data_IF_066557027088
#
_entry.id   IF_066557027088
#
_cell.length_a   1.000
_cell.length_b   1.000
_cell.length_c   1.000
_cell.angle_alpha   90.00
_cell.angle_beta   90.00
_cell.angle_gamma   90.00
#
_symmetry.space_group_name_H-M   'P 1'
#
loop_
_entity.id
_entity.type
_entity.pdbx_description
1 polymer ?
#
# COMPACT_ATOMS: atom_id res chain seq x y z
N UNK A 1 -7.96 26.04 4.24
CA UNK A 1 -6.83 24.50 4.61
C UNK A 1 -5.85 25.53 5.07
N UNK A 2 -4.95 25.07 5.92
CA UNK A 2 -3.80 26.03 6.70
C UNK A 2 -2.71 25.34 6.19
N UNK A 3 -1.60 26.17 5.67
CA UNK A 3 -0.10 25.09 5.90
C UNK A 3 0.54 24.35 6.37
N UNK A 4 0.11 24.59 8.02
CA UNK A 4 0.36 24.01 9.12
C UNK A 4 -0.66 22.58 8.80
N UNK A 5 -1.63 22.45 8.92
CA UNK A 5 -3.09 21.27 8.42
C UNK A 5 -2.14 20.80 6.98
N UNK A 6 -2.05 21.25 5.70
CA UNK A 6 -1.32 20.48 4.82
C UNK A 6 -0.37 19.33 5.30
N UNK A 7 0.63 20.20 6.12
CA UNK A 7 2.34 19.30 6.99
C UNK A 7 1.64 18.23 7.40
N UNK A 8 0.74 18.15 8.46
CA UNK A 8 0.26 17.33 9.35
C UNK A 8 -0.16 16.61 8.36
N UNK A 9 -1.08 16.22 7.21
CA UNK A 9 -1.40 15.19 6.67
C UNK A 9 -0.14 14.77 5.63
N UNK A 10 0.32 15.46 5.17
CA UNK A 10 2.01 14.71 4.49
C UNK A 10 2.38 13.64 5.55
N UNK A 11 2.81 14.34 7.11
CA UNK A 11 3.62 14.00 7.86
C UNK A 11 2.90 12.49 8.20
N UNK A 12 1.56 12.08 8.33
CA UNK A 12 0.19 11.13 8.41
C UNK A 12 0.34 10.03 7.43
N UNK A 13 0.47 10.83 6.30
CA UNK A 13 0.51 9.78 5.19
C UNK A 13 2.05 9.18 4.81
N UNK A 14 2.98 9.98 5.22
CA UNK A 14 4.15 8.86 5.58
C UNK A 14 4.35 8.04 6.30
N UNK A 15 3.25 8.05 7.50
CA UNK A 15 3.48 6.98 8.45
C UNK A 15 2.28 5.96 8.10
N UNK A 16 1.58 6.45 7.97
CA UNK A 16 -0.03 5.14 7.48
C UNK A 16 -0.32 5.03 6.28
N UNK A 17 0.72 5.30 5.31
CA UNK A 17 0.21 5.02 3.73
C UNK A 17 -0.86 6.20 3.40
N UNK A 18 -1.17 6.11 1.97
CA UNK A 18 -2.17 6.97 1.03
C UNK A 18 -3.52 6.31 1.51
N UNK A 19 -3.21 4.52 2.17
CA UNK A 19 -4.90 3.99 2.10
C UNK A 19 -5.29 4.13 3.84
N UNK A 20 -4.09 4.80 4.64
CA UNK A 20 -4.53 4.21 6.30
C UNK A 20 -3.86 3.03 6.34
N UNK A 21 -3.64 2.64 7.28
CA UNK A 21 -2.81 2.04 8.45
C UNK A 21 -3.50 0.54 8.46
N UNK A 22 -2.75 -0.39 7.79
CA UNK A 22 -3.08 -1.97 7.57
C UNK A 22 -4.11 -2.35 9.17
N UNK A 23 -3.70 -1.93 10.05
CA UNK A 23 -4.98 -2.42 10.93
C UNK A 23 -6.92 -2.19 10.85
N UNK A 24 -6.71 -1.14 9.64
CA UNK A 24 -8.03 -0.77 9.49
C UNK A 24 -8.59 -1.74 8.90
N UNK A 25 -7.83 -2.41 7.74
CA UNK A 25 -8.82 -3.18 6.52
C UNK A 25 -8.38 -4.70 7.40
N UNK A 26 -7.92 -4.81 8.02
CA UNK A 26 -7.90 -6.02 9.59
C UNK A 26 -8.75 -6.13 10.49
N UNK A 27 -9.51 -4.76 10.91
CA UNK A 27 -10.30 -5.03 11.77
C UNK A 27 -11.43 -4.56 10.86
N UNK A 28 -12.14 -4.47 9.98
CA UNK A 28 -13.09 -4.44 8.89
C UNK A 28 -13.13 -5.79 8.28
N UNK A 29 -12.12 -6.17 7.87
CA UNK A 29 -12.30 -7.57 7.64
C UNK A 29 -13.02 -8.63 8.71
N UNK A 30 -12.39 -8.53 10.13
CA UNK A 30 -12.79 -9.17 11.21
C UNK A 30 -14.76 -8.91 11.30
N UNK A 31 -15.34 -7.83 11.18
CA UNK A 31 -16.16 -6.89 10.96
C UNK A 31 -17.08 -7.77 10.13
N UNK A 32 -16.76 -7.89 8.95
CA UNK A 32 -17.47 -7.69 7.76
C UNK A 32 -17.16 -9.70 8.19
N UNK A 33 -16.58 -10.63 8.48
CA UNK A 33 -16.95 -11.90 8.32
C UNK A 33 -17.65 -12.21 9.52
N UNK A 34 -18.15 -11.39 10.56
CA UNK A 34 -18.92 -11.98 11.37
C UNK A 34 -20.31 -11.72 11.10
N UNK A 35 -20.45 -10.48 9.82
CA UNK A 35 -21.92 -10.21 9.59
C UNK A 35 -21.70 -11.36 8.69
N UNK A 36 -21.08 -11.84 7.60
CA UNK A 36 -21.40 -12.84 6.75
C UNK A 36 -21.62 -14.10 7.38
N UNK A 37 -20.67 -14.61 8.40
CA UNK A 37 -21.14 -15.52 8.91
C UNK A 37 -22.25 -15.97 10.12
N UNK A 38 -22.65 -15.02 10.71
CA UNK A 38 -24.69 -15.11 10.82
C UNK A 38 -25.35 -15.10 10.44
N UNK A 39 -25.54 -14.47 8.96
CA UNK A 39 -26.45 -15.10 7.85
C UNK A 39 -26.15 -16.23 7.45
N UNK A 40 -25.03 -16.65 7.03
CA UNK A 40 -24.83 -17.90 6.30
C UNK A 40 -25.60 -19.60 6.87
N UNK A 41 -25.58 -20.02 6.09
CA UNK A 41 -26.07 -21.40 5.84
C UNK A 41 -25.11 -22.17 6.28
N UNK A 42 -25.49 -23.75 6.08
CA UNK A 42 -24.23 -24.92 5.98
C UNK A 42 -23.21 -24.47 5.06
N UNK A 43 -21.75 -24.62 5.03
CA UNK A 43 -20.65 -24.00 4.50
C UNK A 43 -19.64 -23.47 4.92
N UNK A 44 -18.59 -23.11 3.99
CA UNK A 44 -17.55 -22.67 4.21
C UNK A 44 -17.97 -21.00 4.37
N UNK A 45 -17.16 -21.31 5.81
CA UNK A 45 -17.44 -19.66 6.80
C UNK A 45 -16.49 -19.03 5.88
N UNK A 46 -16.74 -17.57 6.41
CA UNK A 46 -15.96 -16.37 5.32
C UNK A 46 -14.97 -16.22 6.34
N UNK A 47 -13.87 -15.78 5.60
CA UNK A 47 -12.69 -15.82 6.82
C UNK A 47 -12.22 -14.01 6.90
N UNK A 48 -11.91 -13.23 7.29
CA UNK A 48 -11.42 -11.73 7.36
C UNK A 48 -10.59 -11.27 6.31
N UNK A 49 -9.90 -12.28 6.07
CA UNK A 49 -8.60 -12.47 4.47
C UNK A 49 -9.63 -12.72 3.29
N UNK A 50 -10.87 -12.97 3.22
CA UNK A 50 -11.63 -13.02 2.23
C UNK A 50 -12.65 -11.56 1.76
N UNK A 51 -12.21 -10.73 2.62
CA UNK A 51 -12.40 -9.61 2.98
C UNK A 51 -11.45 -8.09 2.59
N UNK A 52 -10.57 -8.35 2.48
CA UNK A 52 -9.15 -7.82 2.35
C UNK A 52 -8.25 -7.69 1.36
N UNK A 53 -8.61 -6.83 0.09
CA UNK A 53 -7.57 -6.93 -0.83
C UNK A 53 -6.64 -6.97 -0.50
N UNK A 54 -5.86 -7.68 -1.28
CA UNK A 54 -4.92 -7.66 -1.83
C UNK A 54 -3.74 -6.56 -3.10
N UNK A 55 -3.40 -5.72 -2.23
CA UNK A 55 -2.64 -4.52 -2.93
C UNK A 55 -1.52 -4.99 -3.66
N UNK A 56 -1.06 -4.00 -4.98
CA UNK A 56 0.37 -4.61 -5.62
C UNK A 56 0.22 -6.24 -5.76
N UNK A 57 -0.18 -6.52 -6.97
CA UNK A 57 -0.41 -8.23 -7.08
C UNK A 57 0.97 -8.12 -7.98
N UNK A 58 1.65 -7.38 -8.57
CA UNK A 58 2.31 -7.39 -9.56
C UNK A 58 3.53 -7.68 -9.22
N UNK A 59 4.08 -8.78 -10.12
CA UNK A 59 5.08 -9.32 -9.54
C UNK A 59 6.55 -8.30 -8.83
N UNK A 60 7.18 -8.78 -7.69
CA UNK A 60 7.81 -8.06 -6.69
C UNK A 60 9.32 -7.93 -8.10
N UNK A 61 9.61 -6.71 -8.27
CA UNK A 61 10.84 -6.25 -9.29
C UNK A 61 12.09 -6.37 -9.37
N UNK A 62 12.37 -7.61 -9.78
CA UNK A 62 13.73 -7.79 -9.65
C UNK A 62 14.93 -6.22 -9.57
N UNK A 63 16.38 -6.70 -8.92
CA UNK A 63 17.73 -5.63 -8.63
C UNK A 63 17.75 -4.69 -9.65
N UNK A 64 17.93 -5.37 -11.02
CA UNK A 64 17.66 -4.94 -12.22
C UNK A 64 16.66 -4.08 -12.81
N UNK A 65 15.40 -4.67 -12.70
CA UNK A 65 14.23 -4.05 -12.84
C UNK A 65 13.70 -2.13 -11.95
N UNK A 66 14.46 -2.81 -10.36
CA UNK A 66 14.10 -1.67 -9.42
C UNK A 66 15.24 -0.83 -9.65
N UNK A 67 16.72 -1.03 -10.27
CA UNK A 67 17.87 -0.07 -10.28
C UNK A 67 17.33 1.07 -12.24
N UNK A 68 17.23 0.21 -12.52
CA UNK A 68 16.27 0.63 -13.94
C UNK A 68 15.41 1.68 -13.38
N UNK A 69 14.72 1.70 -12.41
CA UNK A 69 13.23 2.46 -12.52
C UNK A 69 14.16 3.90 -12.02
N UNK A 70 14.89 3.32 -10.76
CA UNK A 70 15.64 4.66 -10.35
C UNK A 70 15.89 5.48 -11.32
N UNK A 71 16.88 4.68 -12.09
CA UNK A 71 17.79 5.70 -13.00
C UNK A 71 16.47 6.36 -13.48
N UNK A 72 16.02 5.68 -14.25
CA UNK A 72 14.31 6.44 -15.22
C UNK A 72 14.05 8.13 -13.94
N UNK A 73 13.51 7.58 -13.25
CA UNK A 73 12.97 8.83 -11.75
C UNK A 73 13.57 9.99 -11.90
N UNK A 74 15.30 9.07 -11.45
CA UNK A 74 16.68 10.17 -11.44
C UNK A 74 16.54 10.95 -12.48
N UNK A 75 16.60 10.59 -13.71
CA UNK A 75 16.88 11.88 -15.12
C UNK A 75 15.88 12.45 -15.24
N UNK A 76 14.68 11.95 -14.93
CA UNK A 76 13.30 12.51 -15.21
C UNK A 76 13.49 14.08 -14.28
N UNK A 77 13.49 13.75 -13.01
CA UNK A 77 13.72 14.84 -12.08
C UNK A 77 15.32 15.37 -12.50
N UNK A 78 16.02 15.62 -12.91
CA UNK A 78 17.28 15.74 -13.53
C UNK A 78 18.04 15.53 -12.65
N UNK A 79 18.79 14.63 -12.23
CA UNK A 79 19.37 14.38 -11.43
C UNK A 79 20.64 13.26 -11.82
N UNK A 80 21.70 13.17 -11.53
CA UNK A 80 22.77 13.03 -11.83
C UNK A 80 23.40 11.02 -11.60
N UNK A 81 23.64 10.39 -12.50
CA UNK A 81 24.37 9.05 -12.05
C UNK A 81 25.71 8.82 -11.90
N UNK A 82 26.36 9.05 -10.97
CA UNK A 82 27.63 8.89 -10.57
C UNK A 82 28.44 7.77 -10.76
N UNK A 83 27.96 6.49 -11.07
CA UNK A 83 28.50 5.60 -11.37
C UNK A 83 28.51 5.10 -12.87
N UNK A 84 28.50 5.94 -13.83
CA UNK A 84 28.35 5.90 -14.96
C UNK A 84 29.63 6.65 -15.54
N UNK A 85 30.23 7.43 -14.75
CA UNK A 85 31.41 8.51 -14.89
C UNK A 85 32.56 7.33 -13.92
N UNK A 86 33.42 7.02 -15.50
CA UNK A 86 34.57 6.51 -15.12
C UNK A 86 35.87 7.71 -16.03
#
# INVERSE_FOLDING_TARGET
>A
MDSDEITEWIAYERVTGPLGPRRGDVLHGIHTAVVANTAAGKGRKARPADFIPEWDQDREPDAEQMLATARAVTSTLGGTDHTLRR
#
